data_IF_002977859445
#
_entry.id   IF_002977859445
#
_cell.length_a   1.000
_cell.length_b   1.000
_cell.length_c   1.000
_cell.angle_alpha   90.00
_cell.angle_beta   90.00
_cell.angle_gamma   90.00
#
_symmetry.space_group_name_H-M   'P 1'
#
loop_
_entity.id
_entity.type
_entity.pdbx_description
1 polymer ?
#
# COMPACT_ATOMS: atom_id res chain seq x y z
N UNK A 1 7.61 26.16 13.71
CA UNK A 1 7.91 24.95 13.71
C UNK A 1 7.36 24.12 12.25
N UNK A 2 8.09 23.08 11.90
CA UNK A 2 8.20 22.85 10.52
C UNK A 2 7.12 21.57 10.21
N UNK A 3 6.12 21.50 9.58
CA UNK A 3 4.88 20.31 9.58
C UNK A 3 4.32 19.89 8.73
N UNK A 4 4.14 18.33 8.81
CA UNK A 4 3.38 17.86 7.83
C UNK A 4 4.27 17.73 6.20
N UNK A 5 5.60 16.93 7.03
CA UNK A 5 6.97 16.90 5.48
C UNK A 5 6.84 15.68 5.62
N UNK A 6 7.46 14.95 4.14
CA UNK A 6 7.60 13.76 4.13
C UNK A 6 8.92 13.27 3.37
N UNK A 7 9.48 12.55 3.84
CA UNK A 7 10.68 12.19 2.78
C UNK A 7 10.81 10.94 2.84
N UNK A 8 10.35 10.12 1.64
CA UNK A 8 10.50 8.49 1.22
C UNK A 8 11.06 8.56 -0.44
N UNK A 9 11.63 7.36 -0.32
CA UNK A 9 12.47 6.84 -1.45
C UNK A 9 14.14 7.55 -1.96
N UNK A 10 14.53 8.67 -0.55
CA UNK A 10 15.68 9.36 -0.93
C UNK A 10 16.63 8.69 -0.78
N UNK A 11 17.64 9.23 -2.03
CA UNK A 11 19.28 8.87 -1.43
C UNK A 11 19.93 9.74 -1.49
N UNK A 12 20.64 9.80 -0.79
CA UNK A 12 21.27 11.02 -0.20
C UNK A 12 22.97 11.09 0.57
N UNK A 13 23.59 11.39 -0.25
CA UNK A 13 25.06 12.19 0.24
C UNK A 13 25.46 13.29 1.19
N UNK A 14 26.07 12.78 2.46
CA UNK A 14 26.36 13.83 3.45
C UNK A 14 27.38 13.42 4.11
N UNK A 15 28.61 14.49 4.43
CA UNK A 15 29.23 14.47 5.41
C UNK A 15 28.25 14.02 6.71
N UNK A 16 27.84 15.04 7.04
CA UNK A 16 26.70 14.20 8.58
C UNK A 16 25.14 14.82 8.26
N UNK A 17 24.53 13.42 9.00
CA UNK A 17 23.18 13.30 8.79
C UNK A 17 22.21 14.69 9.13
N UNK A 18 23.04 15.17 10.38
CA UNK A 18 22.60 16.57 10.76
C UNK A 18 21.70 16.21 11.75
N UNK A 19 20.82 17.01 12.16
CA UNK A 19 19.69 17.19 12.94
C UNK A 19 18.24 18.28 12.66
N UNK A 20 17.30 17.37 13.28
CA UNK A 20 15.96 17.75 12.91
C UNK A 20 15.18 18.54 14.40
N UNK A 21 14.53 19.90 14.40
CA UNK A 21 14.32 20.77 15.43
C UNK A 21 12.77 21.13 15.06
N UNK A 22 11.91 21.38 16.15
CA UNK A 22 11.33 22.21 16.41
C UNK A 22 9.76 21.39 15.01
N UNK A 23 9.93 19.95 14.55
CA UNK A 23 9.18 19.79 13.78
C UNK A 23 8.23 18.59 14.05
N UNK A 24 7.17 18.45 13.75
CA UNK A 24 5.87 17.62 14.07
C UNK A 24 5.05 17.11 12.55
N UNK A 25 4.31 16.14 12.77
CA UNK A 25 3.78 15.07 11.99
C UNK A 25 4.93 15.23 10.69
N UNK A 26 6.12 14.02 11.11
CA UNK A 26 6.97 13.82 9.81
C UNK A 26 7.02 12.68 10.28
N UNK A 27 8.00 11.94 8.67
CA UNK A 27 8.13 10.41 8.13
C UNK A 27 9.37 11.00 7.21
N UNK A 28 10.41 9.67 7.79
CA UNK A 28 11.36 9.48 6.94
C UNK A 28 11.05 8.06 6.40
N UNK A 29 10.58 7.47 5.33
CA UNK A 29 10.97 6.30 4.73
C UNK A 29 11.69 5.90 3.61
N UNK A 30 12.34 4.94 3.39
CA UNK A 30 12.94 4.04 2.73
C UNK A 30 14.12 5.37 2.69
N UNK A 31 14.54 5.97 3.62
CA UNK A 31 16.07 7.13 3.12
C UNK A 31 17.15 6.35 3.14
N UNK A 32 18.00 6.53 2.72
CA UNK A 32 19.37 5.88 2.48
C UNK A 32 19.93 6.63 2.38
N UNK A 33 21.22 6.80 2.93
CA UNK A 33 22.28 8.14 3.26
C UNK A 33 23.50 7.45 3.23
N UNK A 34 24.26 8.03 2.46
CA UNK A 34 25.66 7.87 2.30
C UNK A 34 26.86 8.35 3.27
N UNK A 35 27.09 8.12 4.20
CA UNK A 35 27.81 9.22 5.13
C UNK A 35 28.74 8.28 6.40
N UNK A 36 30.01 8.87 6.76
CA UNK A 36 30.25 9.01 8.29
C UNK A 36 29.76 8.82 8.85
N UNK A 37 28.89 9.87 9.28
CA UNK A 37 27.77 10.07 10.40
C UNK A 37 26.93 8.90 10.65
N UNK A 38 26.79 8.44 11.40
CA UNK A 38 25.71 7.17 11.99
C UNK A 38 24.18 7.60 13.02
N UNK A 39 24.11 8.56 13.17
CA UNK A 39 23.42 9.50 14.07
C UNK A 39 22.22 10.66 13.36
N UNK A 40 21.37 10.88 13.16
CA UNK A 40 20.16 11.41 13.00
C UNK A 40 19.53 12.06 14.44
N UNK A 41 19.88 13.02 14.45
CA UNK A 41 19.41 13.93 16.19
C UNK A 41 18.20 14.60 15.79
N UNK A 42 17.09 14.62 16.32
CA UNK A 42 15.82 14.76 17.31
C UNK A 42 15.45 15.96 18.59
N UNK A 43 14.99 17.11 18.30
CA UNK A 43 14.60 17.80 19.45
C UNK A 43 13.14 19.23 18.68
N UNK A 44 12.80 18.34 20.58
CA UNK A 44 11.24 19.14 20.42
C UNK A 44 10.53 19.29 18.62
N UNK A 45 10.59 17.26 18.75
CA UNK A 45 9.64 17.02 17.46
C UNK A 45 8.52 15.97 17.88
N UNK A 46 7.66 16.29 17.57
CA UNK A 46 6.10 15.13 18.10
C UNK A 46 5.79 14.33 16.76
N UNK A 47 5.08 13.47 17.08
CA UNK A 47 4.61 12.58 15.65
C UNK A 47 5.51 12.34 14.71
N UNK A 48 7.19 11.81 15.09
CA UNK A 48 8.16 11.36 14.10
C UNK A 48 8.36 10.02 13.60
N UNK A 49 7.99 9.90 12.66
CA UNK A 49 8.31 8.54 12.10
C UNK A 49 9.19 8.08 11.31
N UNK A 50 10.30 7.44 11.48
CA UNK A 50 11.51 6.85 10.98
C UNK A 50 11.25 5.47 10.59
N UNK A 51 11.27 5.10 9.10
CA UNK A 51 11.25 3.55 8.80
C UNK A 51 12.03 3.07 7.70
N UNK A 52 13.07 2.05 7.70
CA UNK A 52 13.95 1.95 6.94
C UNK A 52 15.15 3.01 6.61
N UNK A 53 15.39 4.08 7.60
CA UNK A 53 16.09 5.27 7.59
C UNK A 53 17.86 4.27 7.70
N UNK A 54 18.33 4.22 6.99
CA UNK A 54 19.92 3.49 6.85
C UNK A 54 21.20 4.09 6.11
N UNK A 55 22.25 4.52 7.04
CA UNK A 55 23.10 4.51 6.30
C UNK A 55 23.88 3.23 5.41
N UNK A 56 24.04 3.73 4.28
CA UNK A 56 24.60 2.69 2.95
C UNK A 56 26.36 2.24 3.04
N UNK A 57 27.08 3.59 3.46
CA UNK A 57 28.02 3.46 3.68
C UNK A 57 28.71 2.26 4.94
N UNK A 58 27.74 2.31 6.32
CA UNK A 58 27.91 1.35 7.43
C UNK A 58 27.63 -0.16 7.42
N UNK A 59 25.93 -0.01 6.45
CA UNK A 59 25.35 -0.80 5.75
C UNK A 59 24.31 -1.32 7.46
N UNK A 60 24.21 0.07 8.26
CA UNK A 60 23.45 -0.12 9.48
C UNK A 60 22.15 0.77 9.35
N UNK A 61 21.33 0.65 10.22
CA UNK A 61 19.98 1.52 10.00
C UNK A 61 21.02 3.07 10.91
N UNK A 62 20.09 3.92 10.77
CA UNK A 62 20.96 5.27 11.47
C UNK A 62 20.00 5.32 12.92
N UNK A 63 20.84 5.74 13.55
CA UNK A 63 20.51 5.50 14.85
C UNK A 63 19.77 6.78 15.39
N UNK A 64 18.46 7.36 15.77
CA UNK A 64 17.70 7.99 15.89
C UNK A 64 18.26 8.73 17.34
N UNK A 65 18.70 9.89 17.57
CA UNK A 65 19.19 10.08 19.59
C UNK A 65 17.72 11.57 19.76
N UNK A 66 17.45 11.27 20.69
CA UNK A 66 16.87 12.66 21.23
C UNK A 66 18.32 13.23 22.03
N UNK A 67 18.21 14.69 21.50
CA UNK A 67 19.03 15.47 22.21
C UNK A 67 18.62 16.61 22.90
N UNK A 68 17.32 17.14 23.03
CA UNK A 68 16.27 17.82 24.02
C UNK A 68 14.86 18.08 23.26
N UNK A 69 14.49 18.84 24.27
CA UNK A 69 12.82 19.00 23.85
C UNK A 69 12.06 17.69 24.45
N UNK A 70 11.02 18.21 23.86
CA UNK A 70 9.95 16.80 23.95
C UNK A 70 9.95 16.44 22.30
N UNK A 71 10.00 14.89 22.69
CA UNK A 71 9.36 14.29 21.45
C UNK A 71 8.74 12.96 21.72
N UNK A 72 6.95 13.23 21.45
CA UNK A 72 6.30 12.39 21.92
C UNK A 72 5.81 11.55 20.59
N UNK A 73 5.39 10.44 20.47
CA UNK A 73 5.17 10.04 19.61
C UNK A 73 6.07 9.65 18.60
N UNK A 74 7.30 8.86 18.66
CA UNK A 74 8.28 8.67 18.21
C UNK A 74 8.60 7.03 18.24
N UNK A 75 8.28 7.12 16.69
CA UNK A 75 8.03 5.57 15.80
C UNK A 75 9.39 5.60 14.93
N UNK A 76 10.63 4.48 15.79
CA UNK A 76 11.51 3.81 14.95
C UNK A 76 11.37 2.42 14.18
N UNK A 77 11.53 2.25 12.98
CA UNK A 77 11.45 0.50 12.79
C UNK A 77 12.52 0.85 11.82
N UNK A 78 13.27 -0.02 12.13
CA UNK A 78 14.99 -0.49 11.48
C UNK A 78 14.20 -2.11 10.93
N UNK A 79 14.82 -2.24 9.49
CA UNK A 79 14.78 -3.58 9.14
C UNK A 79 16.43 -3.88 8.33
N UNK A 80 16.62 -4.89 7.64
CA UNK A 80 17.91 -5.02 6.86
C UNK A 80 18.18 -4.54 5.99
N UNK A 81 19.35 -4.11 5.58
CA UNK A 81 19.42 -3.39 4.28
C UNK A 81 19.69 -4.56 2.63
N UNK A 82 19.89 -5.67 3.44
CA UNK A 82 20.55 -6.92 3.07
C UNK A 82 19.21 -7.56 2.56
N UNK A 83 19.35 -8.39 1.32
CA UNK A 83 18.63 -9.08 0.38
C UNK A 83 18.31 -10.22 1.88
N UNK A 84 16.98 -10.72 1.12
CA UNK A 84 16.55 -11.64 2.88
C UNK A 84 16.30 -13.13 2.03
N UNK A 85 16.53 -14.21 2.77
CA UNK A 85 15.50 -15.32 2.27
C UNK A 85 15.27 -16.75 3.80
N UNK A 86 13.74 -16.16 3.20
CA UNK A 86 12.76 -17.03 4.50
C UNK A 86 13.17 -18.12 4.60
N UNK A 87 13.15 -19.26 5.39
CA UNK A 87 13.02 -20.34 5.59
C UNK A 87 11.65 -20.91 5.93
N UNK A 88 10.65 -19.32 6.63
CA UNK A 88 9.64 -20.09 7.70
C UNK A 88 8.74 -18.55 7.53
N UNK A 89 7.51 -18.77 8.07
CA UNK A 89 6.99 -17.30 8.62
C UNK A 89 7.38 -16.78 9.79
N UNK A 90 7.57 -15.88 10.00
CA UNK A 90 8.06 -15.13 11.29
C UNK A 90 6.73 -14.43 12.01
N UNK A 91 5.68 -15.25 12.69
CA UNK A 91 4.68 -14.19 13.41
C UNK A 91 5.24 -13.13 14.27
N UNK A 92 4.63 -11.69 13.93
CA UNK A 92 4.90 -10.71 14.74
C UNK A 92 6.22 -9.84 14.24
N UNK A 93 7.18 -10.60 13.03
CA UNK A 93 7.90 -9.55 12.73
C UNK A 93 7.19 -8.87 11.56
N UNK A 94 7.90 -7.80 10.72
CA UNK A 94 7.89 -6.74 9.41
C UNK A 94 8.17 -7.84 8.86
N UNK A 95 7.09 -8.16 7.85
CA UNK A 95 7.48 -9.57 6.56
C UNK A 95 8.08 -8.33 5.54
N UNK A 96 9.34 -8.71 5.15
CA UNK A 96 10.70 -8.28 3.87
C UNK A 96 10.28 -8.85 2.64
N UNK A 97 10.26 -7.93 1.94
CA UNK A 97 10.67 -8.89 0.43
C UNK A 97 11.96 -9.23 0.36
N UNK A 98 12.41 -9.74 -0.81
CA UNK A 98 13.64 -10.50 -1.48
C UNK A 98 14.66 -9.17 -0.98
N UNK A 99 14.35 -8.27 -1.12
CA UNK A 99 15.26 -6.93 -1.15
C UNK A 99 15.61 -6.32 0.19
N UNK A 100 14.73 -6.69 1.67
CA UNK A 100 14.94 -6.44 2.54
C UNK A 100 14.12 -5.63 3.00
N UNK A 101 13.23 -5.24 2.13
CA UNK A 101 12.16 -3.81 2.10
C UNK A 101 11.05 -4.24 2.59
N UNK A 102 10.21 -3.42 3.85
CA UNK A 102 8.82 -3.89 4.54
C UNK A 102 8.16 -4.29 3.72
N UNK A 103 7.19 -5.04 2.76
CA UNK A 103 5.53 -5.40 2.23
C UNK A 103 5.37 -3.95 2.05
N UNK A 104 4.77 -3.63 1.09
CA UNK A 104 3.40 -2.63 1.19
C UNK A 104 2.16 -3.28 0.33
N UNK A 105 1.18 -3.94 0.79
CA UNK A 105 0.38 -4.90 0.32
C UNK A 105 -1.15 -4.74 1.22
N UNK A 106 -1.47 -3.36 1.54
CA UNK A 106 -2.26 -3.17 2.54
C UNK A 106 -3.89 -3.59 1.93
N UNK A 107 -4.81 -3.87 2.42
CA UNK A 107 -6.22 -4.64 2.68
C UNK A 107 -6.02 -5.55 1.30
N UNK A 108 -5.23 -6.02 1.58
CA UNK A 108 -4.18 -7.55 -0.05
C UNK A 108 -5.45 -8.47 -0.04
N UNK A 109 -5.07 -8.79 -1.25
CA UNK A 109 -5.60 -10.26 -1.53
C UNK A 109 -4.30 -11.09 -2.27
N UNK A 110 -4.44 -12.37 -1.97
CA UNK A 110 -3.57 -13.37 -2.34
C UNK A 110 -4.17 -14.24 -3.61
N UNK A 111 -3.22 -14.03 -4.94
CA UNK A 111 -3.55 -15.37 -5.42
C UNK A 111 -2.70 -15.99 -6.47
N UNK A 112 -3.25 -17.51 -6.75
CA UNK A 112 -2.11 -18.06 -7.26
C UNK A 112 -2.36 -18.34 -8.73
N UNK A 113 -1.47 -18.24 -9.87
CA UNK A 113 -1.60 -18.07 -10.75
C UNK A 113 0.19 -18.59 -12.09
N UNK A 114 0.18 -19.36 -13.10
CA UNK A 114 0.63 -19.80 -13.78
C UNK A 114 2.03 -20.25 -12.37
N UNK A 115 1.31 -20.89 -11.76
CA UNK A 115 3.16 -21.82 -10.50
C UNK A 115 3.24 -20.28 -9.71
N UNK A 116 2.97 -19.20 -9.69
CA UNK A 116 3.28 -18.14 -8.19
C UNK A 116 2.33 -18.03 -7.92
N UNK A 117 2.11 -17.65 -6.85
CA UNK A 117 1.31 -16.55 -5.62
C UNK A 117 1.59 -15.23 -6.17
N UNK A 118 1.15 -13.99 -6.20
CA UNK A 118 1.08 -13.14 -6.45
C UNK A 118 0.24 -12.31 -4.83
N UNK A 119 0.87 -11.41 -4.25
CA UNK A 119 0.31 -10.82 -2.84
C UNK A 119 -0.03 -9.49 -3.84
N UNK A 120 -0.95 -8.77 -3.76
CA UNK A 120 -1.41 -7.33 -4.20
C UNK A 120 -1.87 -6.89 -2.96
N UNK A 121 -1.74 -5.48 -3.00
CA UNK A 121 -2.61 -4.51 -1.48
C UNK A 121 -2.46 -2.76 -1.94
N UNK A 122 -2.44 -2.00 -0.88
CA UNK A 122 -2.35 -0.78 -1.07
C UNK A 122 -0.57 -0.71 -0.82
N UNK A 123 0.06 0.30 -1.71
CA UNK A 123 0.95 0.71 -1.44
C UNK A 123 0.84 1.83 -0.30
N UNK A 124 1.10 1.77 0.83
CA UNK A 124 1.46 2.66 2.22
C UNK A 124 2.79 3.50 2.23
N UNK A 125 3.41 3.35 1.44
CA UNK A 125 4.79 3.76 1.57
C UNK A 125 5.24 5.64 1.57
N UNK A 126 3.52 5.75 0.84
CA UNK A 126 3.63 7.57 1.09
C UNK A 126 2.42 7.88 2.07
N UNK A 127 1.80 7.44 2.62
CA UNK A 127 0.61 7.38 3.14
C UNK A 127 0.73 8.29 4.42
N UNK A 128 0.55 9.04 5.10
CA UNK A 128 0.86 10.05 5.90
C UNK A 128 -0.48 10.26 7.18
N UNK A 129 -0.33 9.77 7.92
CA UNK A 129 -1.58 9.92 9.32
C UNK A 129 -1.81 11.17 9.32
N UNK A 130 -2.85 11.46 8.85
CA UNK A 130 -3.50 13.30 8.57
C UNK A 130 -3.08 14.06 7.95
N UNK A 131 -2.54 13.33 6.62
CA UNK A 131 -2.68 14.03 5.43
C UNK A 131 -3.39 13.58 4.39
N UNK A 132 -3.43 14.41 3.65
CA UNK A 132 -4.49 13.89 2.39
C UNK A 132 -3.70 12.92 1.42
N UNK A 133 -2.51 12.51 1.57
CA UNK A 133 -2.10 11.71 0.82
C UNK A 133 -2.62 10.18 1.30
N UNK A 134 -3.32 9.32 0.72
CA UNK A 134 -3.98 8.60 1.64
C UNK A 134 -3.92 6.93 0.46
N UNK A 135 -4.08 7.50 -1.11
CA UNK A 135 -3.63 6.06 -2.15
C UNK A 135 -2.42 6.18 -2.71
N UNK A 136 -1.33 5.38 -2.28
CA UNK A 136 -0.10 5.21 -2.79
C UNK A 136 -0.06 4.54 -4.28
N UNK A 137 -1.05 3.90 -4.85
CA UNK A 137 -1.52 2.82 -5.97
C UNK A 137 -1.72 1.35 -5.05
N UNK A 138 -1.59 0.28 -6.02
CA UNK A 138 -1.54 -0.96 -5.68
C UNK A 138 -0.31 -1.75 -6.12
N UNK A 139 0.44 -2.26 -5.36
CA UNK A 139 1.77 -2.90 -5.21
C UNK A 139 1.40 -4.38 -5.22
N UNK A 140 2.37 -4.87 -6.20
CA UNK A 140 2.48 -6.40 -5.86
C UNK A 140 3.85 -7.17 -5.88
N UNK A 141 3.47 -8.30 -5.41
CA UNK A 141 4.78 -9.09 -5.46
C UNK A 141 4.26 -10.41 -5.42
N UNK A 142 5.29 -11.08 -5.78
CA UNK A 142 5.50 -12.56 -6.37
C UNK A 142 6.28 -13.56 -5.15
N UNK A 143 5.64 -14.65 -5.18
CA UNK A 143 6.70 -16.01 -4.78
C UNK A 143 6.24 -16.78 -5.19
N UNK A 144 7.30 -18.30 -5.01
CA UNK A 144 6.99 -19.44 -5.88
C UNK A 144 7.06 -20.27 -4.07
N UNK A 145 7.41 -19.70 -2.97
CA UNK A 145 7.12 -20.64 -1.18
C UNK A 145 6.26 -19.96 -0.55
N UNK A 146 5.60 -18.39 -1.07
CA UNK A 146 5.20 -18.32 0.12
C UNK A 146 5.45 -17.50 1.22
N UNK A 147 7.33 -17.62 1.37
CA UNK A 147 7.84 -17.23 2.34
C UNK A 147 8.85 -15.29 1.84
N UNK A 148 9.03 -16.17 0.62
CA UNK A 148 9.99 -15.14 -0.30
C UNK A 148 9.23 -14.22 -1.27
N UNK A 149 8.73 -13.00 -0.75
CA UNK A 149 7.97 -12.58 -1.93
C UNK A 149 8.91 -11.28 -2.77
N UNK A 150 8.65 -11.52 -3.83
CA UNK A 150 9.39 -10.60 -4.32
C UNK A 150 8.83 -9.25 -5.52
N UNK A 151 9.13 -8.11 -4.82
CA UNK A 151 8.47 -6.91 -5.64
C UNK A 151 8.38 -6.50 -6.87
N UNK A 152 7.10 -6.72 -7.67
CA UNK A 152 6.87 -6.87 -8.89
C UNK A 152 6.00 -5.32 -9.45
N UNK A 153 6.32 -4.14 -8.53
CA UNK A 153 6.36 -2.86 -8.44
C UNK A 153 4.56 -2.85 -8.64
N UNK A 154 4.00 -1.58 -8.93
CA UNK A 154 3.05 -1.49 -8.96
C UNK A 154 1.92 -1.77 -9.88
N UNK A 155 1.18 -2.05 -9.72
CA UNK A 155 0.45 -2.71 -10.94
C UNK A 155 -0.95 -1.41 -10.89
N UNK A 156 -1.42 -0.99 -10.13
CA UNK A 156 -1.80 0.25 -10.18
C UNK A 156 -1.50 1.54 -9.70
N UNK A 157 -1.27 2.62 -10.54
CA UNK A 157 -0.29 3.78 -10.27
C UNK A 157 -1.24 4.54 -9.86
N UNK A 158 -1.25 5.88 -8.40
CA UNK A 158 -2.41 6.68 -8.07
C UNK A 158 -2.02 8.21 -9.37
N UNK A 159 -2.63 8.91 -9.90
CA UNK A 159 -3.08 9.25 -10.62
C UNK A 159 -2.46 11.00 -10.33
N UNK A 160 -1.84 11.76 -10.95
CA UNK A 160 -1.77 13.67 -10.98
C UNK A 160 -2.71 14.04 -10.87
N UNK A 161 -3.92 13.57 -11.82
CA UNK A 161 -4.79 14.76 -12.22
C UNK A 161 -5.67 14.48 -11.03
N UNK A 162 -5.93 15.90 -10.44
CA UNK A 162 -6.99 16.04 -9.17
C UNK A 162 -8.18 15.69 -9.38
N UNK A 163 -8.66 15.50 -10.61
CA UNK A 163 -10.24 14.83 -11.37
C UNK A 163 -10.32 13.60 -11.05
N UNK A 164 -8.92 12.60 -11.10
CA UNK A 164 -9.27 11.35 -11.20
C UNK A 164 -9.45 10.58 -9.77
N UNK A 165 -10.25 9.46 -9.99
CA UNK A 165 -10.61 8.91 -8.99
C UNK A 165 -9.35 7.33 -8.49
N UNK A 166 -8.43 7.84 -9.21
CA UNK A 166 -7.01 7.31 -8.70
C UNK A 166 -6.16 8.14 -8.28
N UNK A 167 -6.56 9.80 -7.92
CA UNK A 167 -6.00 10.34 -7.37
C UNK A 167 -5.20 10.46 -5.92
N UNK A 168 -3.98 10.59 -5.63
CA UNK A 168 -3.33 10.12 -4.16
C UNK A 168 -4.17 10.70 -3.44
N UNK A 169 -4.86 11.57 -3.11
CA UNK A 169 -5.83 12.29 -2.25
C UNK A 169 -7.13 11.17 -2.06
N UNK A 170 -7.21 10.32 -2.82
CA UNK A 170 -8.36 9.08 -2.76
C UNK A 170 -8.18 8.36 -1.45
N UNK A 171 -9.23 8.08 -0.96
CA UNK A 171 -9.12 7.09 -0.01
C UNK A 171 -9.35 5.99 -0.37
N UNK A 172 -8.81 5.43 -1.43
CA UNK A 172 -9.11 3.66 -1.75
C UNK A 172 -8.47 3.02 -1.18
N UNK A 173 -9.03 1.49 -0.79
CA UNK A 173 -8.79 0.92 -0.48
C UNK A 173 -9.35 -0.61 -0.71
N UNK A 174 -8.49 -2.14 -0.36
CA UNK A 174 -8.71 -3.73 -0.74
C UNK A 174 -8.70 -3.15 -1.93
N UNK A 175 -8.26 -3.49 -2.78
CA UNK A 175 -8.47 -3.95 -4.12
C UNK A 175 -8.45 -5.52 -4.30
N UNK A 176 -9.46 -5.75 -4.94
CA UNK A 176 -9.83 -7.25 -5.75
C UNK A 176 -9.55 -7.62 -6.89
N UNK A 177 -9.00 -8.36 -7.43
CA UNK A 177 -9.06 -8.29 -9.15
C UNK A 177 -9.71 -9.97 -9.42
N UNK A 178 -10.61 -9.68 -9.82
CA UNK A 178 -11.04 -10.98 -10.51
C UNK A 178 -10.71 -11.21 -12.23
N UNK A 179 -10.62 -12.34 -12.42
CA UNK A 179 -10.20 -12.21 -14.19
C UNK A 179 -11.48 -12.91 -14.79
N UNK A 180 -12.55 -12.24 -15.61
CA UNK A 180 -13.84 -12.61 -16.34
C UNK A 180 -13.39 -13.00 -17.39
N UNK A 181 -13.11 -14.33 -17.44
CA UNK A 181 -13.54 -15.49 -18.72
C UNK A 181 -14.00 -15.31 -20.23
N UNK A 182 -15.59 -14.33 -19.98
CA UNK A 182 -16.47 -14.05 -20.95
C UNK A 182 -15.72 -12.76 -21.31
N UNK A 183 -15.22 -12.02 -21.08
CA UNK A 183 -14.48 -10.84 -22.17
C UNK A 183 -12.83 -11.04 -21.92
N UNK A 184 -12.52 -12.08 -21.00
CA UNK A 184 -10.44 -11.84 -21.15
C UNK A 184 -9.90 -10.88 -20.66
N UNK A 185 -10.79 -10.16 -19.93
CA UNK A 185 -10.55 -9.07 -18.70
C UNK A 185 -10.10 -9.24 -17.55
N UNK A 186 -9.01 -9.02 -16.44
CA UNK A 186 -9.21 -8.20 -15.26
C UNK A 186 -9.78 -7.18 -14.56
N UNK A 187 -10.61 -7.37 -14.14
CA UNK A 187 -11.44 -6.59 -13.24
C UNK A 187 -10.98 -6.08 -11.97
N UNK A 188 -10.64 -4.73 -11.27
CA UNK A 188 -10.13 -4.76 -10.11
C UNK A 188 -11.42 -3.98 -9.62
N UNK A 189 -11.96 -3.88 -8.25
CA UNK A 189 -12.44 -2.97 -7.77
C UNK A 189 -12.11 -2.59 -6.65
N UNK A 190 -11.98 -1.69 -6.20
CA UNK A 190 -11.16 -0.53 -4.72
C UNK A 190 -12.26 0.34 -4.20
N UNK A 191 -12.11 -0.54 -2.93
CA UNK A 191 -13.05 0.72 -2.13
C UNK A 191 -13.08 2.19 -1.74
N UNK A 192 -13.38 2.77 -2.55
CA UNK A 192 -13.44 4.47 -2.11
C UNK A 192 -14.17 5.04 -0.90
N UNK A 193 -13.42 5.22 0.42
CA UNK A 193 -14.28 5.95 1.56
C UNK A 193 -14.96 7.69 1.31
N UNK A 194 -14.92 7.94 0.08
CA UNK A 194 -15.67 9.06 -0.42
C UNK A 194 -16.83 8.91 -0.57
N UNK A 195 -17.96 10.47 -0.51
CA UNK A 195 -18.58 10.00 -0.59
C UNK A 195 -20.12 9.04 -0.36
N UNK A 196 -19.79 8.51 1.32
CA UNK A 196 -20.19 7.68 2.08
C UNK A 196 -20.43 6.24 1.35
N UNK A 197 -18.67 5.79 0.75
CA UNK A 197 -18.40 5.18 0.52
C UNK A 197 -19.05 4.30 -1.10
N UNK A 198 -18.50 4.19 -1.85
CA UNK A 198 -18.52 3.37 -3.03
C UNK A 198 -17.40 2.56 -3.94
N UNK A 199 -17.94 1.79 -4.63
CA UNK A 199 -16.56 0.74 -5.42
C UNK A 199 -15.68 1.92 -6.68
N UNK A 200 -14.72 2.10 -6.64
CA UNK A 200 -13.96 2.48 -8.49
C UNK A 200 -13.87 0.78 -8.75
N UNK A 201 -14.15 1.02 -10.17
CA UNK A 201 -13.84 -0.32 -11.23
C UNK A 201 -13.14 0.02 -11.71
N UNK A 202 -11.71 -0.48 -12.27
CA UNK A 202 -10.80 -0.75 -13.24
C UNK A 202 -11.07 -2.39 -13.90
N UNK A 203 -10.62 -1.75 -15.04
CA UNK A 203 -10.20 -3.37 -16.03
C UNK A 203 -9.02 -3.30 -16.51
N UNK A 204 -8.48 -4.19 -16.76
CA UNK A 204 -6.99 -4.58 -17.89
C UNK A 204 -7.28 -5.62 -18.58
N UNK A 205 -5.79 -5.53 -19.42
CA UNK A 205 -5.81 -7.27 -20.39
C UNK A 205 -5.14 -8.21 -19.59
N UNK A 206 -4.14 -7.52 -19.16
CA UNK A 206 -3.22 -8.39 -17.94
C UNK A 206 -3.52 -7.99 -16.51
N UNK A 207 -2.76 -9.23 -16.14
CA UNK A 207 -2.97 -9.11 -14.42
C UNK A 207 -2.12 -7.86 -13.63
N UNK A 208 -1.14 -7.82 -14.48
CA UNK A 208 -0.24 -7.01 -13.95
C UNK A 208 -0.12 -5.25 -14.76
N UNK A 209 -1.51 -5.38 -15.13
CA UNK A 209 -1.75 -4.07 -15.84
C UNK A 209 -1.21 -3.88 -17.13
N UNK A 210 -1.35 -2.47 -17.69
CA UNK A 210 -2.06 -1.27 -17.17
C UNK A 210 -3.67 -1.45 -16.87
N UNK A 211 -3.79 -0.88 -15.67
CA UNK A 211 -5.05 -0.90 -15.31
C UNK A 211 -6.11 0.37 -16.01
N UNK A 212 -7.45 0.44 -16.46
CA UNK A 212 -8.00 1.54 -16.84
C UNK A 212 -9.45 1.73 -15.84
N UNK A 213 -9.83 3.28 -15.65
CA UNK A 213 -10.67 3.41 -14.61
C UNK A 213 -12.35 2.86 -15.48
N UNK A 214 -13.35 2.20 -15.20
CA UNK A 214 -14.04 1.97 -15.93
C UNK A 214 -15.47 3.16 -15.29
N UNK A 215 -15.40 2.83 -14.29
CA UNK A 215 -16.99 3.59 -13.47
C UNK A 215 -16.99 3.64 -11.58
N UNK A 216 -17.37 4.41 -11.25
CA UNK A 216 -17.53 4.55 -9.78
C UNK A 216 -19.14 3.38 -9.68
N UNK A 217 -19.31 2.96 -8.48
CA UNK A 217 -20.67 2.21 -8.21
C UNK A 217 -20.79 2.08 -7.31
N UNK A 218 -22.32 2.50 -6.82
CA UNK A 218 -22.56 2.18 -5.49
C UNK A 218 -23.64 1.10 -5.65
N UNK A 219 -23.52 -0.06 -5.41
CA UNK A 219 -24.76 -1.19 -5.94
C UNK A 219 -25.82 -1.33 -5.84
N UNK A 220 -26.90 -0.92 -6.15
CA UNK A 220 -28.01 -0.40 -6.19
C UNK A 220 -28.25 0.65 -5.04
N UNK A 221 -27.39 1.65 -5.20
CA UNK A 221 -27.43 3.12 -4.17
C UNK A 221 -27.13 3.21 -2.83
N UNK A 222 -26.69 1.85 -2.35
CA UNK A 222 -25.93 1.54 -1.03
C UNK A 222 -24.62 2.10 -1.06
N UNK A 223 -24.14 2.48 0.21
CA UNK A 223 -22.88 2.89 0.69
C UNK A 223 -22.09 1.32 0.68
N UNK A 224 -20.95 1.66 0.42
CA UNK A 224 -20.11 0.43 1.01
C UNK A 224 -19.07 0.52 2.01
N UNK A 225 -18.90 -0.44 2.63
CA UNK A 225 -17.96 -0.91 3.53
C UNK A 225 -16.90 -1.69 2.70
N UNK A 226 -16.39 -2.74 3.80
CA UNK A 226 -15.23 -3.64 3.66
C UNK A 226 -16.28 -4.80 2.76
N UNK A 227 -15.30 -5.89 1.63
CA UNK A 227 -15.99 -6.66 1.29
C UNK A 227 -14.95 -7.68 0.40
N UNK A 228 -15.62 -8.40 -0.24
CA UNK A 228 -14.72 -9.69 -0.68
C UNK A 228 -15.45 -10.33 -2.13
N UNK A 229 -14.92 -10.38 -3.09
CA UNK A 229 -15.35 -10.71 -4.52
C UNK A 229 -14.43 -12.81 -5.07
N UNK A 230 -15.84 -13.39 -5.53
CA UNK A 230 -15.64 -14.44 -6.05
C UNK A 230 -16.09 -14.87 -7.15
N UNK A 231 -15.62 -15.05 -8.20
CA UNK A 231 -15.63 -15.92 -9.75
C UNK A 231 -15.69 -17.14 -9.42
N UNK A 232 -17.20 -18.01 -9.48
CA UNK A 232 -17.34 -19.36 -9.36
C UNK A 232 -16.58 -20.16 -11.14
N UNK A 233 -15.70 -21.09 -10.86
CA UNK A 233 -14.64 -21.26 -11.86
C UNK A 233 -15.24 -22.19 -12.67
N UNK A 234 -16.50 -22.57 -12.11
CA UNK A 234 -17.38 -24.22 -13.16
C UNK A 234 -18.51 -22.91 -14.17
N UNK A 235 -18.94 -22.11 -13.28
CA UNK A 235 -20.10 -21.06 -13.76
C UNK A 235 -20.02 -19.90 -14.62
N UNK A 236 -18.68 -19.28 -14.58
CA UNK A 236 -18.13 -18.13 -14.85
C UNK A 236 -19.11 -16.58 -14.38
N UNK A 237 -20.02 -16.81 -12.80
CA UNK A 237 -20.59 -15.92 -11.73
C UNK A 237 -19.69 -15.27 -11.43
N UNK A 238 -19.86 -14.17 -11.15
CA UNK A 238 -18.98 -13.81 -10.15
C UNK A 238 -19.87 -13.33 -8.78
N UNK A 239 -19.82 -13.01 -8.30
CA UNK A 239 -20.17 -12.11 -6.95
C UNK A 239 -19.65 -11.75 -6.31
N UNK A 240 -20.35 -10.65 -5.37
CA UNK A 240 -19.70 -9.43 -4.39
C UNK A 240 -20.20 -9.58 -2.98
N UNK A 241 -19.83 -9.43 -2.18
CA UNK A 241 -20.21 -9.69 -0.65
C UNK A 241 -19.52 -8.26 -0.04
N UNK A 242 -20.27 -7.61 0.73
CA UNK A 242 -20.22 -6.06 1.04
C UNK A 242 -20.93 -5.45 1.93
N UNK A 243 -20.33 -4.82 3.28
CA UNK A 243 -21.06 -4.44 4.03
C UNK A 243 -21.52 -3.17 4.08
N UNK A 244 -22.95 -3.19 4.48
CA UNK A 244 -23.46 -1.52 4.38
C UNK A 244 -22.79 -0.94 6.09
N UNK A 245 -22.47 -0.28 5.65
CA UNK A 245 -20.63 0.48 6.50
C UNK A 245 -21.09 0.15 8.05
N UNK A 246 -20.57 -1.35 8.48
CA UNK A 246 -21.17 -1.45 10.09
C UNK A 246 -22.45 -2.15 10.05
N UNK A 247 -23.15 -2.12 9.19
CA UNK A 247 -24.45 -3.06 9.58
C UNK A 247 -25.01 -4.21 9.16
N UNK A 248 -25.29 -4.22 7.68
CA UNK A 248 -25.61 -5.45 7.27
C UNK A 248 -24.38 -6.05 6.40
N UNK A 249 -24.22 -6.96 5.96
CA UNK A 249 -23.93 -7.66 4.75
C UNK A 249 -24.50 -7.99 3.44
N UNK A 250 -24.62 -7.68 2.45
CA UNK A 250 -24.98 -7.42 0.85
C UNK A 250 -24.33 -8.66 0.88
N UNK A 251 -24.87 -9.45 -0.65
CA UNK A 251 -24.92 -10.44 -1.65
C UNK A 251 -25.33 -9.83 -3.01
N UNK A 252 -24.61 -9.48 -3.99
CA UNK A 252 -24.74 -9.54 -4.91
C UNK A 252 -24.28 -10.28 -6.62
N UNK A 253 -24.96 -10.84 -7.08
CA UNK A 253 -23.96 -11.59 -8.45
C UNK A 253 -23.83 -10.29 -9.35
N UNK A 254 -22.33 -10.31 -10.01
CA UNK A 254 -21.55 -9.70 -10.61
C UNK A 254 -22.46 -9.64 -11.91
N UNK A 255 -22.50 -8.30 -12.93
CA UNK A 255 -22.83 -8.33 -14.22
C UNK A 255 -22.07 -9.55 -15.02
N UNK A 256 -21.78 -9.43 -16.32
CA UNK A 256 -21.40 -10.67 -17.40
C UNK A 256 -19.86 -10.37 -17.12
N UNK A 257 -19.51 -9.00 -17.00
CA UNK A 257 -18.32 -8.44 -17.54
C UNK A 257 -17.56 -7.85 -16.12
N UNK A 258 -18.18 -8.55 -15.05
CA UNK A 258 -17.67 -8.17 -13.28
C UNK A 258 -17.36 -6.10 -13.17
N UNK A 259 -17.99 -5.49 -14.04
CA UNK A 259 -17.81 -4.25 -13.93
C UNK A 259 -18.97 -3.62 -13.67
N UNK A 260 -20.18 -4.52 -13.08
CA UNK A 260 -21.75 -3.71 -12.51
C UNK A 260 -22.31 -5.09 -11.49
N UNK A 261 -23.11 -4.79 -10.77
CA UNK A 261 -23.86 -5.94 -10.33
C UNK A 261 -24.99 -6.19 -10.92
N UNK A 262 -25.82 -7.40 -10.83
CA UNK A 262 -27.05 -7.82 -11.70
C UNK A 262 -28.28 -7.35 -10.19
N UNK A 263 -29.32 -6.79 -10.73
CA UNK A 263 -30.43 -6.53 -10.01
C UNK A 263 -30.25 -5.71 -8.85
#
# INVERSE_FOLDING_TARGET
PVKNFFFGNVKAHCDRIGKICDATKFSMKDVRIESCDTVMRIDNCDYASFFGFSNVTTGSSVKIEKTGGECRYLNVQTYPLVPVNYQSIRPGEVWLDTEGKPIQAHGFQVTFREGKYYWYGEDKTHTLFGTNRMFGGVRCYSSTDFYNWKDEGRIIEPATDPHSPLHHCQKLERPHILYCAKTGRYVCWLKSQSNDGHFVILEAEHFMGPYHFVRNLKPNGFAVGDFDMYADPDTGKGYVWFERPHWEQICAELSDDYTNVNG
#
